data_IF_491065799068
#
_entry.id   IF_491065799068
#
_cell.length_a   1.000
_cell.length_b   1.000
_cell.length_c   1.000
_cell.angle_alpha   90.00
_cell.angle_beta   90.00
_cell.angle_gamma   90.00
#
_symmetry.space_group_name_H-M   'P 1'
#
loop_
_entity.id
_entity.type
_entity.pdbx_description
1 polymer ?
#
# COMPACT_ATOMS: atom_id res chain seq x y z
N UNK A 1 15.00 -32.97 -27.80
CA UNK A 1 14.37 -33.10 -26.51
C UNK A 1 15.53 -32.24 -25.49
N UNK A 2 14.71 -30.95 -25.54
CA UNK A 2 15.88 -29.63 -25.07
C UNK A 2 15.50 -29.67 -23.14
N UNK A 3 16.20 -30.05 -22.94
CA UNK A 3 16.46 -29.93 -21.06
C UNK A 3 16.64 -28.51 -20.98
N UNK A 4 15.18 -27.88 -20.85
CA UNK A 4 15.28 -26.53 -20.40
C UNK A 4 15.88 -26.63 -18.92
N UNK A 5 16.38 -26.62 -18.72
CA UNK A 5 17.40 -26.40 -17.23
C UNK A 5 16.34 -25.44 -16.09
N UNK A 6 15.47 -26.14 -15.25
CA UNK A 6 14.49 -25.36 -14.37
C UNK A 6 15.64 -24.22 -13.86
N UNK A 7 15.69 -23.21 -13.95
CA UNK A 7 16.19 -22.18 -13.50
C UNK A 7 15.71 -21.96 -12.01
N UNK A 8 16.77 -22.50 -10.91
CA UNK A 8 16.42 -22.71 -9.58
C UNK A 8 16.09 -20.99 -8.82
N UNK A 9 15.52 -20.76 -8.02
CA UNK A 9 15.61 -19.54 -7.55
C UNK A 9 16.49 -18.90 -6.60
N UNK A 10 17.34 -18.43 -6.49
CA UNK A 10 18.52 -17.40 -5.65
C UNK A 10 18.06 -16.54 -3.85
N UNK A 11 19.06 -16.51 -3.55
CA UNK A 11 18.60 -15.61 -2.56
C UNK A 11 18.55 -14.26 -2.75
N UNK A 12 19.50 -13.97 -4.10
CA UNK A 12 19.66 -12.37 -4.76
C UNK A 12 17.97 -12.46 -5.43
N UNK A 13 17.96 -13.32 -5.97
CA UNK A 13 16.40 -12.72 -6.50
C UNK A 13 15.43 -12.41 -5.23
N UNK A 14 15.43 -13.45 -4.05
CA UNK A 14 14.29 -13.14 -2.83
C UNK A 14 14.81 -11.80 -2.49
N UNK A 15 16.16 -11.01 -2.05
CA UNK A 15 17.04 -10.30 -1.71
C UNK A 15 16.51 -8.86 -3.00
N UNK A 16 16.37 -8.80 -3.81
CA UNK A 16 15.53 -7.89 -4.92
C UNK A 16 14.42 -7.93 -4.77
N UNK A 17 13.49 -8.86 -4.54
CA UNK A 17 11.93 -8.81 -4.29
C UNK A 17 11.64 -8.01 -3.38
N UNK A 18 12.40 -8.65 -1.94
CA UNK A 18 12.37 -7.55 -0.56
C UNK A 18 13.03 -5.94 -0.56
N UNK A 19 13.88 -5.95 -1.71
CA UNK A 19 13.94 -4.26 -1.78
C UNK A 19 12.95 -3.41 -2.84
N UNK A 20 12.39 -3.86 -3.23
CA UNK A 20 10.85 -2.93 -3.83
C UNK A 20 10.13 -2.78 -2.86
N UNK A 21 9.87 -2.90 -1.62
CA UNK A 21 8.78 -2.28 -0.27
C UNK A 21 10.06 -1.49 0.40
N UNK A 22 11.38 -1.75 0.47
CA UNK A 22 11.75 -0.51 0.72
C UNK A 22 12.26 0.68 0.34
N UNK A 23 12.37 0.62 -1.42
CA UNK A 23 12.30 1.73 -2.31
C UNK A 23 10.90 2.34 -2.02
N UNK A 24 9.81 1.83 -2.33
CA UNK A 24 8.63 2.29 -2.03
C UNK A 24 8.56 3.18 -0.82
N UNK A 25 8.64 3.00 0.26
CA UNK A 25 8.49 3.13 1.63
C UNK A 25 9.43 4.71 1.41
N UNK A 26 10.86 4.60 1.21
CA UNK A 26 11.77 5.36 0.90
C UNK A 26 11.51 6.62 0.44
N UNK A 27 10.56 6.58 -1.31
CA UNK A 27 10.31 6.91 -2.71
C UNK A 27 8.73 7.77 -1.43
N UNK A 28 8.01 7.53 -0.80
CA UNK A 28 7.22 8.36 -0.22
C UNK A 28 7.57 8.81 0.31
N UNK A 29 8.55 8.36 1.78
CA UNK A 29 8.90 9.30 2.88
C UNK A 29 10.00 10.77 2.14
N UNK A 30 10.48 10.43 0.98
CA UNK A 30 10.68 12.11 0.70
C UNK A 30 9.39 12.52 -0.57
N UNK A 31 8.52 12.08 -0.89
CA UNK A 31 7.50 13.04 -2.02
C UNK A 31 8.26 12.63 -3.23
N UNK A 32 8.46 11.27 -3.53
CA UNK A 32 9.13 10.95 -4.95
C UNK A 32 8.34 10.10 -5.90
N UNK A 33 7.20 10.69 -6.83
CA UNK A 33 6.94 9.50 -7.30
C UNK A 33 7.49 8.45 -8.18
N UNK A 34 8.23 9.04 -9.32
CA UNK A 34 8.98 7.88 -9.51
C UNK A 34 9.79 7.25 -8.92
N UNK A 35 10.35 7.64 -7.99
CA UNK A 35 11.46 6.41 -7.14
C UNK A 35 10.43 5.24 -6.48
N UNK A 36 8.75 5.49 -6.21
CA UNK A 36 7.80 4.86 -5.97
C UNK A 36 7.47 3.80 -7.01
N UNK A 37 7.10 4.42 -8.47
CA UNK A 37 6.98 3.54 -9.20
C UNK A 37 7.83 2.63 -10.01
N UNK A 38 9.35 3.43 -9.31
CA UNK A 38 10.67 2.89 -10.28
C UNK A 38 10.12 1.23 -10.59
N UNK A 39 10.16 0.32 -9.23
CA UNK A 39 10.21 -1.24 -9.45
C UNK A 39 9.01 -1.80 -10.40
N UNK A 40 7.87 -1.30 -10.88
CA UNK A 40 6.75 -1.42 -11.30
C UNK A 40 7.19 -1.82 -12.87
N UNK A 41 6.16 -2.76 -13.57
CA UNK A 41 6.29 -2.73 -14.78
C UNK A 41 5.92 -1.45 -15.76
N UNK A 42 6.18 -1.51 -17.20
CA UNK A 42 5.25 -0.62 -17.83
C UNK A 42 3.86 -1.22 -18.34
N UNK A 43 3.61 -2.18 -17.47
CA UNK A 43 2.11 -2.63 -17.67
C UNK A 43 1.51 -3.09 -16.85
N UNK A 44 1.91 -2.51 -15.50
CA UNK A 44 1.93 -2.78 -14.00
C UNK A 44 0.51 -2.51 -13.66
N UNK A 45 -0.87 -3.33 -13.05
CA UNK A 45 -1.30 -2.64 -12.52
C UNK A 45 -1.14 -2.68 -10.99
N UNK A 46 -1.93 -1.33 -10.66
CA UNK A 46 -1.79 -0.60 -8.95
C UNK A 46 -3.56 -0.39 -9.17
N UNK A 47 -3.93 -1.02 -8.19
CA UNK A 47 -5.49 -1.12 -7.39
C UNK A 47 -5.00 0.12 -5.85
N UNK A 48 -5.45 1.15 -6.13
CA UNK A 48 -5.59 1.94 -4.59
C UNK A 48 -6.40 0.96 -3.70
N UNK A 49 -6.67 1.60 -2.63
CA UNK A 49 -7.51 0.86 -1.52
C UNK A 49 -8.66 1.49 -1.64
N UNK A 50 -9.27 2.26 -2.39
CA UNK A 50 -10.90 2.84 -2.81
C UNK A 50 -11.02 2.42 -4.38
N UNK A 51 -10.15 1.91 -4.93
CA UNK A 51 -10.24 1.03 -6.01
C UNK A 51 -10.11 1.71 -6.88
N UNK A 52 -9.33 3.30 -7.26
CA UNK A 52 -8.69 3.41 -8.40
C UNK A 52 -7.70 2.58 -9.15
N UNK A 53 -7.62 2.37 -9.97
CA UNK A 53 -6.72 1.57 -11.38
C UNK A 53 -6.14 2.48 -11.90
N UNK A 54 -4.65 2.05 -11.47
CA UNK A 54 -3.71 2.58 -12.19
C UNK A 54 -3.26 1.69 -13.35
N UNK A 55 -2.68 2.26 -14.71
CA UNK A 55 -1.65 1.24 -15.90
C UNK A 55 -0.63 1.83 -16.12
N UNK A 56 0.34 0.96 -15.76
CA UNK A 56 1.84 1.29 -15.53
C UNK A 56 2.58 1.80 -14.99
N UNK A 57 3.86 2.04 -15.12
CA UNK A 57 4.90 2.89 -14.58
C UNK A 57 4.67 4.11 -14.50
N UNK A 58 3.97 4.58 -15.57
CA UNK A 58 4.27 6.17 -15.63
C UNK A 58 2.61 6.39 -14.75
N UNK A 59 1.77 6.02 -15.10
CA UNK A 59 -0.03 6.80 -14.27
C UNK A 59 0.73 6.15 -13.03
N UNK A 60 1.42 5.38 -12.58
CA UNK A 60 1.26 4.87 -11.06
C UNK A 60 2.13 6.63 -10.58
N UNK A 61 3.49 7.11 -11.47
CA UNK A 61 4.36 7.68 -11.03
C UNK A 61 3.73 9.25 -11.12
N UNK A 62 2.32 9.53 -11.89
CA UNK A 62 1.85 11.21 -12.00
C UNK A 62 1.16 10.94 -11.16
N UNK A 63 0.28 9.66 -10.49
CA UNK A 63 -0.93 9.63 -9.01
C UNK A 63 -0.04 10.00 -8.23
N UNK A 64 1.03 9.33 -7.94
CA UNK A 64 1.50 9.33 -6.77
C UNK A 64 2.46 10.55 -6.13
N UNK A 65 3.27 11.29 -7.14
CA UNK A 65 3.54 12.61 -7.44
C UNK A 65 2.43 13.50 -7.05
N UNK A 66 1.57 13.59 -7.43
CA UNK A 66 -0.14 14.41 -6.93
C UNK A 66 -0.48 14.08 -5.86
N UNK A 67 -0.58 13.10 -5.06
CA UNK A 67 -0.44 12.81 -4.01
C UNK A 67 0.58 12.94 -3.10
N UNK A 68 1.80 12.72 -3.11
CA UNK A 68 2.62 13.51 -2.31
C UNK A 68 2.60 14.70 -2.36
N UNK A 69 2.17 15.74 -3.16
CA UNK A 69 2.05 17.12 -3.29
C UNK A 69 0.69 17.60 -3.10
N UNK A 70 -0.03 16.93 -2.42
CA UNK A 70 -1.29 16.99 -1.56
C UNK A 70 -1.51 16.29 -0.66
N UNK A 71 -2.56 15.25 -0.99
CA UNK A 71 -3.42 14.51 0.04
C UNK A 71 -2.57 13.97 1.04
N UNK A 72 -1.37 13.81 0.84
CA UNK A 72 -0.69 12.86 1.90
C UNK A 72 0.74 13.57 1.97
N UNK A 73 0.81 14.89 1.70
CA UNK A 73 1.75 15.61 1.70
C UNK A 73 2.33 15.70 3.88
N UNK A 74 3.60 15.10 3.83
CA UNK A 74 4.29 14.95 5.23
C UNK A 74 3.37 13.58 5.54
N UNK A 75 3.10 12.94 5.11
CA UNK A 75 2.85 11.31 5.61
C UNK A 75 4.16 10.92 5.69
N UNK A 76 4.47 9.80 6.87
CA UNK A 76 5.22 8.82 6.84
C UNK A 76 4.99 7.26 6.54
N UNK A 77 5.76 6.88 6.02
CA UNK A 77 5.50 5.15 5.94
C UNK A 77 5.86 4.47 6.26
N UNK A 78 5.97 3.50 7.51
CA UNK A 78 6.49 2.38 8.01
C UNK A 78 6.13 1.38 7.31
N UNK A 79 6.84 0.20 7.12
CA UNK A 79 6.45 -1.25 6.63
C UNK A 79 7.81 -2.23 6.85
N UNK A 80 6.86 -3.47 6.65
CA UNK A 80 8.20 -4.94 7.11
C UNK A 80 7.27 -6.18 6.01
N UNK A 81 8.28 -6.88 5.83
CA UNK A 81 7.74 -8.02 4.51
C UNK A 81 6.69 -9.28 5.64
N UNK A 82 5.54 -9.79 5.45
CA UNK A 82 4.97 -10.76 5.96
C UNK A 82 5.58 -11.76 5.56
N UNK A 83 5.65 -11.75 3.66
CA UNK A 83 5.98 -13.21 3.80
C UNK A 83 6.30 -12.87 2.04
N UNK A 84 7.74 -13.88 1.32
CA UNK A 84 7.88 -13.65 0.11
C UNK A 84 7.55 -15.01 -0.39
N UNK A 85 6.69 -15.41 -1.58
CA UNK A 85 6.94 -17.18 -2.11
C UNK A 85 7.06 -17.26 -3.57
N UNK A 86 7.71 -17.98 -3.61
CA UNK A 86 8.07 -17.53 -5.16
C UNK A 86 6.48 -19.09 -5.64
N UNK A 87 6.19 -18.80 -6.87
CA UNK A 87 5.22 -19.55 -7.71
C UNK A 87 6.27 -20.46 -8.41
N UNK A 88 6.73 -20.09 -9.24
CA UNK A 88 8.27 -20.41 -9.81
C UNK A 88 9.57 -19.65 -9.95
N UNK A 89 10.50 -19.92 -10.97
CA UNK A 89 11.53 -19.35 -10.87
C UNK A 89 11.34 -17.54 -11.64
N UNK A 90 9.90 -17.33 -12.24
CA UNK A 90 9.68 -16.23 -13.08
C UNK A 90 8.61 -15.54 -12.46
N UNK A 91 8.30 -16.12 -10.87
CA UNK A 91 6.97 -15.53 -10.50
C UNK A 91 6.98 -15.51 -8.98
N UNK A 92 6.76 -14.58 -8.32
CA UNK A 92 6.72 -14.53 -6.98
C UNK A 92 5.17 -13.50 -6.19
N UNK A 93 4.91 -13.88 -5.25
CA UNK A 93 4.37 -13.06 -4.66
C UNK A 93 4.81 -13.07 -3.02
N UNK A 94 4.89 -11.38 -3.34
CA UNK A 94 4.90 -10.41 -1.16
C UNK A 94 3.80 -9.91 -1.24
N UNK A 95 3.71 -10.35 0.55
CA UNK A 95 2.82 -9.20 1.01
C UNK A 95 3.39 -8.88 2.48
N UNK A 96 3.13 -7.73 2.15
CA UNK A 96 3.92 -6.65 3.07
C UNK A 96 3.16 -5.83 4.24
N UNK A 97 3.45 -5.70 5.18
CA UNK A 97 2.48 -4.34 6.31
C UNK A 97 3.05 -3.18 6.49
N UNK A 98 2.08 -2.18 5.95
CA UNK A 98 2.37 -0.86 5.83
C UNK A 98 1.57 -0.19 6.63
N UNK A 99 2.20 0.91 7.51
CA UNK A 99 1.61 1.73 8.69
C UNK A 99 2.09 3.11 8.19
N UNK A 100 0.76 4.11 8.31
CA UNK A 100 1.64 5.52 7.66
C UNK A 100 1.32 6.61 9.27
N UNK A 101 2.08 7.14 9.08
CA UNK A 101 2.11 8.58 10.21
C UNK A 101 1.50 9.55 9.54
N UNK A 102 0.28 10.14 9.94
CA UNK A 102 -0.23 11.34 9.77
C UNK A 102 0.82 12.32 9.83
N UNK A 103 0.21 13.86 9.17
CA UNK A 103 1.56 15.19 9.73
C UNK A 103 1.03 15.32 10.71
N UNK A 104 1.88 16.08 11.70
CA UNK A 104 2.43 16.41 12.79
C UNK A 104 1.83 15.47 13.98
N UNK A 105 1.95 13.81 13.41
CA UNK A 105 1.57 12.64 14.54
C UNK A 105 2.43 12.19 14.25
N UNK A 106 3.26 11.22 15.87
CA UNK A 106 4.22 10.85 16.24
C UNK A 106 3.90 9.00 15.88
N UNK A 107 2.68 8.58 16.05
CA UNK A 107 2.06 7.51 16.58
C UNK A 107 1.47 6.99 14.88
N UNK A 108 1.66 5.67 14.18
CA UNK A 108 1.20 5.52 12.98
C UNK A 108 -0.26 5.57 13.00
N UNK A 109 -1.44 5.95 12.21
CA UNK A 109 -2.98 6.03 12.81
C UNK A 109 -3.46 4.64 11.99
N UNK A 110 -4.17 3.84 12.44
CA UNK A 110 -5.07 2.41 12.36
C UNK A 110 -5.92 2.74 10.92
N UNK A 111 -6.66 3.79 10.82
CA UNK A 111 -7.14 4.14 9.93
C UNK A 111 -6.65 4.01 8.40
N UNK A 112 -5.03 4.14 8.79
CA UNK A 112 -4.62 3.58 7.37
C UNK A 112 -3.28 2.37 7.21
N UNK A 113 -3.83 1.38 8.26
CA UNK A 113 -3.06 0.14 8.41
C UNK A 113 -3.47 -0.57 7.17
N UNK A 114 -2.43 -0.83 6.03
CA UNK A 114 -2.75 -1.70 4.83
C UNK A 114 -1.78 -2.86 4.67
N UNK A 115 -2.00 -3.98 3.75
CA UNK A 115 -1.32 -5.21 3.82
C UNK A 115 -1.87 -5.35 2.38
N UNK A 116 -0.99 -4.29 1.67
CA UNK A 116 -0.82 -4.51 0.47
C UNK A 116 -0.07 -6.07 -0.30
N UNK A 117 -0.60 -6.97 -1.30
CA UNK A 117 0.11 -7.76 -2.32
C UNK A 117 -0.03 -7.64 -3.39
N UNK A 118 2.14 -8.06 -3.60
CA UNK A 118 2.12 -7.63 -4.46
C UNK A 118 2.74 -9.36 -5.44
N UNK A 119 2.24 -8.93 -6.96
CA UNK A 119 2.76 -10.03 -7.91
C UNK A 119 3.80 -9.45 -8.57
N UNK A 120 4.83 -9.84 -8.25
CA UNK A 120 6.56 -9.67 -9.29
C UNK A 120 6.92 -10.94 -9.83
N UNK A 121 7.39 -10.65 -11.23
CA UNK A 121 7.38 -11.21 -12.35
C UNK A 121 9.22 -11.15 -13.18
N UNK A 122 9.68 -11.57 -13.12
CA UNK A 122 11.10 -11.71 -13.59
C UNK A 122 11.32 -12.14 -15.14
N UNK A 123 11.56 -10.70 -16.05
CA UNK A 123 11.92 -10.83 -17.63
C UNK A 123 13.16 -10.48 -17.49
N UNK A 124 13.47 -10.01 -18.96
CA UNK A 124 14.15 -9.87 -19.37
C UNK A 124 15.08 -8.57 -18.45
N UNK A 125 14.66 -8.11 -18.48
CA UNK A 125 14.82 -6.61 -17.67
C UNK A 125 15.01 -6.95 -15.63
N UNK A 126 14.96 -8.09 -15.14
CA UNK A 126 15.12 -8.64 -14.31
C UNK A 126 13.84 -8.42 -13.91
N UNK A 127 13.60 -8.38 -12.12
CA UNK A 127 12.48 -8.90 -11.24
C UNK A 127 11.92 -7.00 -11.28
N UNK A 128 9.88 -7.39 -11.52
CA UNK A 128 9.76 -6.26 -11.29
C UNK A 128 8.46 -6.40 -10.69
N UNK A 129 7.76 -5.35 -10.55
CA UNK A 129 5.81 -5.03 -10.11
C UNK A 129 5.02 -5.88 -11.19
N UNK A 130 4.46 -6.43 -11.13
CA UNK A 130 3.29 -6.48 -12.24
C UNK A 130 1.81 -6.10 -12.00
N UNK A 131 2.17 -6.53 -10.41
CA UNK A 131 0.29 -5.85 -10.07
C UNK A 131 0.54 -5.82 -8.24
N UNK A 132 0.04 -5.14 -7.84
CA UNK A 132 0.01 -4.41 -6.69
C UNK A 132 -1.92 -4.33 -6.30
N UNK A 133 -2.46 -4.84 -5.56
CA UNK A 133 -3.59 -4.59 -4.48
C UNK A 133 -3.23 -3.66 -3.02
N UNK A 134 -3.90 -2.65 -2.79
CA UNK A 134 -3.44 -2.20 -1.71
C UNK A 134 -4.71 -1.77 -1.14
N UNK A 135 -4.76 -2.62 0.00
CA UNK A 135 -6.14 -2.46 0.51
C UNK A 135 -5.89 -2.11 2.13
N UNK A 136 -7.04 -1.35 3.01
CA UNK A 136 -6.91 -1.20 4.01
C UNK A 136 -7.44 -2.59 4.49
N UNK A 137 -6.16 -2.60 6.32
CA UNK A 137 -6.40 -4.06 7.04
C UNK A 137 -7.18 -3.88 8.19
N UNK A 138 -8.32 -4.09 8.11
CA UNK A 138 -9.20 -3.85 9.28
C UNK A 138 -8.82 -5.00 10.50
N UNK A 139 -9.51 -4.74 11.70
CA UNK A 139 -9.12 -5.48 12.93
C UNK A 139 -10.80 -5.95 13.05
N UNK A 140 -10.87 -6.76 13.37
CA UNK A 140 -12.61 -7.79 13.97
C UNK A 140 -13.58 -6.68 14.43
N UNK A 141 -12.70 -6.15 15.63
CA UNK A 141 -13.67 -5.10 16.05
C UNK A 141 -14.40 -3.97 15.49
N UNK A 142 -12.88 -3.49 14.83
CA UNK A 142 -13.63 -2.22 13.00
C UNK A 142 -14.32 -3.25 11.99
N UNK A 143 -14.29 -3.79 12.36
CA UNK A 143 -15.35 -5.10 10.92
C UNK A 143 -16.68 -4.67 11.92
N UNK A 144 -16.95 -5.58 13.57
CA UNK A 144 -17.80 -5.01 13.86
C UNK A 144 -18.66 -3.51 13.84
N UNK A 145 -17.86 -2.68 14.35
CA UNK A 145 -18.50 -1.48 14.12
C UNK A 145 -18.70 -0.83 12.86
N UNK A 146 -18.18 -1.15 11.98
CA UNK A 146 -18.59 -0.80 10.90
C UNK A 146 -19.78 -0.87 9.95
N UNK A 147 -20.00 -2.49 10.53
CA UNK A 147 -21.69 -3.36 10.68
C UNK A 147 -22.35 -2.93 11.08
N UNK A 148 -22.04 -2.30 12.64
CA UNK A 148 -23.34 -1.77 13.38
C UNK A 148 -23.62 -0.54 12.89
N UNK A 149 -22.82 0.05 12.55
CA UNK A 149 -22.46 1.52 11.75
C UNK A 149 -23.56 1.44 10.76
N UNK A 150 -23.42 0.69 9.63
CA UNK A 150 -23.72 0.15 8.54
C UNK A 150 -25.94 0.27 8.53
N UNK A 151 -25.62 -0.58 9.71
CA UNK A 151 -27.13 -1.44 10.45
C UNK A 151 -28.00 -0.21 11.00
N UNK A 152 -27.70 0.63 11.24
CA UNK A 152 -28.53 2.12 11.27
C UNK A 152 -28.90 2.64 10.21
N UNK A 153 -30.11 3.58 10.90
CA UNK A 153 -30.97 4.25 9.86
C UNK A 153 -30.01 5.80 9.37
N UNK A 154 -30.12 6.26 8.50
CA UNK A 154 -29.39 7.67 7.66
C UNK A 154 -29.42 8.57 8.78
N UNK A 155 -30.54 8.84 9.52
CA UNK A 155 -30.26 9.62 10.34
C UNK A 155 -29.28 9.74 12.11
N UNK A 156 -29.79 8.07 12.40
CA UNK A 156 -28.56 7.64 13.73
C UNK A 156 -27.52 7.89 13.15
N UNK A 157 -27.14 7.13 11.89
CA UNK A 157 -25.41 7.71 10.79
C UNK A 157 -25.19 9.03 11.39
N UNK A 158 -26.43 10.10 10.78
CA UNK A 158 -25.55 11.11 11.30
C UNK A 158 -25.63 12.04 12.24
N UNK A 159 -26.14 11.48 13.10
CA UNK A 159 -26.21 11.84 14.79
C UNK A 159 -24.69 11.14 15.33
N UNK A 160 -24.28 10.07 14.99
CA UNK A 160 -22.99 9.74 15.37
C UNK A 160 -21.91 10.06 14.87
N UNK A 161 -22.17 10.56 13.10
CA UNK A 161 -20.74 11.43 12.73
C UNK A 161 -21.13 13.19 13.40
N UNK A 162 -22.04 13.77 13.31
CA UNK A 162 -21.84 14.93 14.05
C UNK A 162 -21.11 15.20 15.46
N UNK A 163 -21.65 13.33 16.69
CA UNK A 163 -20.77 13.43 17.57
C UNK A 163 -19.37 13.15 17.36
N UNK A 164 -18.77 12.63 16.38
CA UNK A 164 -17.42 12.58 15.92
C UNK A 164 -16.67 13.85 15.61
N UNK A 165 -17.71 15.10 15.03
CA UNK A 165 -16.84 16.06 14.80
C UNK A 165 -17.27 17.15 15.93
N UNK A 166 -17.91 16.96 16.84
CA UNK A 166 -17.68 17.83 17.99
C UNK A 166 -16.83 17.50 19.38
N UNK A 167 -15.86 16.41 19.05
CA UNK A 167 -15.43 14.98 19.90
C UNK A 167 -14.26 15.78 18.95
N UNK A 168 -13.71 15.97 17.90
CA UNK A 168 -12.64 16.82 17.27
C UNK A 168 -12.59 18.16 17.40
N UNK A 169 -13.73 18.86 17.45
CA UNK A 169 -13.41 20.45 17.61
C UNK A 169 -12.76 20.59 19.35
N UNK A 170 -13.44 19.80 20.65
CA UNK A 170 -13.16 20.02 21.41
C UNK A 170 -11.35 19.67 21.90
N UNK A 171 -10.91 18.37 21.22
CA UNK A 171 -10.08 18.09 21.12
C UNK A 171 -8.69 19.16 20.88
N UNK A 172 -9.32 19.84 19.74
CA UNK A 172 -8.35 20.65 18.92
C UNK A 172 -8.32 22.11 19.97
N UNK A 173 -9.41 22.52 20.90
CA UNK A 173 -9.36 23.32 21.96
C UNK A 173 -8.90 22.77 22.76
N UNK A 174 -8.31 22.03 23.32
CA UNK A 174 -7.86 21.62 24.60
C UNK A 174 -5.88 21.49 24.58
N UNK A 175 -5.70 21.56 23.31
CA UNK A 175 -4.33 21.41 23.08
C UNK A 175 -3.58 22.57 22.05
#
# INVERSE_FOLDING_TARGET
MNLQTAQTTTTADESAIRAFHRQMIDAWNRGSGEGFAAPFSETADFITFEGTHLKGRKEITIFHQQAFDTVVKGTRLEGEVDFVRFVNSQLALMLVVIRVILPGQTETSPSRDSLPLYVVTKGDEGWQIEGLLNTRKLTLERQFFLDDFDSLSAEAQRQVTELVVSLKQRHQADQ
#
